data_IF_068927714806
#
_entry.id   IF_068927714806
#
_cell.length_a   1.000
_cell.length_b   1.000
_cell.length_c   1.000
_cell.angle_alpha   90.00
_cell.angle_beta   90.00
_cell.angle_gamma   90.00
#
_symmetry.space_group_name_H-M   'P 1'
#
loop_
_entity.id
_entity.type
_entity.pdbx_description
1 polymer ?
#
# COMPACT_ATOMS: atom_id res chain seq x y z
N UNK A 1 7.54 24.56 4.89
CA UNK A 1 6.94 24.12 5.67
C UNK A 1 5.13 24.49 6.14
N UNK A 2 4.61 25.53 5.64
CA UNK A 2 3.82 25.91 5.97
C UNK A 2 2.87 25.59 5.41
N UNK A 3 3.21 25.00 4.00
CA UNK A 3 1.90 24.49 3.15
C UNK A 3 1.77 22.88 3.50
N UNK A 4 2.55 22.43 4.49
CA UNK A 4 2.33 20.67 4.80
C UNK A 4 1.86 20.62 5.92
N UNK A 5 1.83 22.02 7.16
CA UNK A 5 1.31 22.05 8.10
C UNK A 5 -0.18 22.23 8.29
N UNK A 6 -0.97 23.58 6.98
CA UNK A 6 -2.40 23.32 6.92
C UNK A 6 -3.38 22.31 6.09
N UNK A 7 -2.34 21.36 5.53
CA UNK A 7 -2.68 19.96 4.94
C UNK A 7 -3.05 19.25 5.87
N UNK A 8 -2.10 18.92 7.12
CA UNK A 8 -2.12 18.33 8.09
C UNK A 8 -3.46 18.85 9.02
N UNK A 9 -3.63 19.99 9.78
CA UNK A 9 -4.70 20.74 9.75
C UNK A 9 -6.15 20.70 9.13
N UNK A 10 -6.42 20.35 7.90
CA UNK A 10 -7.95 20.18 7.26
C UNK A 10 -8.15 18.67 7.23
N UNK A 11 -7.18 18.01 7.00
CA UNK A 11 -7.04 16.27 7.10
C UNK A 11 -7.84 16.06 8.53
N UNK A 12 -7.54 16.69 9.80
CA UNK A 12 -7.37 16.87 10.87
C UNK A 12 -8.99 16.96 11.46
N UNK A 13 -10.01 17.74 10.88
CA UNK A 13 -10.87 18.92 11.00
C UNK A 13 -11.89 18.03 10.40
N UNK A 14 -11.57 17.18 9.48
CA UNK A 14 -12.24 16.13 8.62
C UNK A 14 -12.90 15.14 9.19
N UNK A 15 -11.92 14.27 10.28
CA UNK A 15 -12.29 13.27 11.01
C UNK A 15 -13.10 13.36 11.92
N UNK A 16 -13.38 14.69 12.65
CA UNK A 16 -13.99 14.27 13.78
C UNK A 16 -15.62 14.77 13.98
N UNK A 17 -16.32 14.94 12.62
CA UNK A 17 -18.08 15.22 12.36
C UNK A 17 -17.96 14.28 11.00
N UNK A 18 -16.99 12.93 10.68
CA UNK A 18 -17.32 12.32 9.70
C UNK A 18 -17.60 11.41 10.16
N UNK A 19 -18.66 10.48 9.86
CA UNK A 19 -19.12 8.72 10.66
C UNK A 19 -17.60 8.30 9.70
N UNK A 20 -17.27 7.34 10.97
CA UNK A 20 -16.46 6.33 9.82
C UNK A 20 -16.61 5.28 9.34
N UNK A 21 -16.26 4.67 8.30
CA UNK A 21 -16.18 3.77 7.48
C UNK A 21 -16.20 2.68 8.92
N UNK A 22 -15.89 2.78 9.78
CA UNK A 22 -16.69 1.30 10.49
C UNK A 22 -17.80 1.73 11.24
N UNK A 23 -17.98 2.90 11.57
CA UNK A 23 -19.15 3.54 11.85
C UNK A 23 -20.94 3.16 10.90
N UNK A 24 -20.28 3.55 9.68
CA UNK A 24 -20.96 3.22 8.46
C UNK A 24 -21.16 1.95 8.59
N UNK A 25 -20.31 0.87 8.34
CA UNK A 25 -20.54 -0.42 7.96
C UNK A 25 -21.53 -1.22 9.46
N UNK A 26 -21.32 -0.61 10.73
CA UNK A 26 -21.73 -1.02 11.67
C UNK A 26 -23.23 -0.87 11.76
N UNK A 27 -23.63 0.67 10.95
CA UNK A 27 -24.96 0.87 10.78
C UNK A 27 -25.37 -0.06 9.94
N UNK A 28 -24.75 -0.15 8.86
CA UNK A 28 -25.61 -1.09 7.99
C UNK A 28 -25.75 -2.41 7.88
N UNK A 29 -24.72 -3.20 8.86
CA UNK A 29 -24.93 -4.43 9.85
C UNK A 29 -26.48 -4.51 10.63
N UNK A 30 -26.74 -3.36 11.18
CA UNK A 30 -27.99 -3.38 12.22
C UNK A 30 -28.94 -2.95 11.17
N UNK A 31 -28.94 -2.24 10.33
CA UNK A 31 -30.25 -2.56 8.96
C UNK A 31 -30.48 -3.10 8.50
N UNK A 32 -29.35 -3.95 8.50
CA UNK A 32 -29.48 -5.49 7.14
C UNK A 32 -30.37 -6.30 8.53
N UNK A 33 -29.96 -6.39 9.97
CA UNK A 33 -30.55 -7.57 11.07
C UNK A 33 -32.00 -7.36 10.86
N UNK A 34 -31.99 -5.47 11.08
CA UNK A 34 -33.91 -4.91 11.03
C UNK A 34 -34.41 -5.90 10.07
N UNK A 35 -33.78 -5.30 8.34
CA UNK A 35 -34.34 -5.78 7.12
C UNK A 35 -35.09 -6.89 7.33
N UNK A 36 -34.17 -7.63 7.63
CA UNK A 36 -34.16 -9.16 7.82
C UNK A 36 -35.67 -9.74 8.94
N UNK A 37 -35.47 -9.01 9.94
CA UNK A 37 -36.64 -9.29 11.09
C UNK A 37 -38.12 -8.99 9.78
N UNK A 38 -38.02 -7.89 9.50
CA UNK A 38 -39.19 -7.43 9.09
C UNK A 38 -39.60 -8.21 8.07
N UNK A 39 -38.93 -8.75 7.25
CA UNK A 39 -38.73 -9.63 5.75
C UNK A 39 -39.64 -10.83 6.50
N UNK A 40 -39.11 -11.36 7.78
CA UNK A 40 -39.88 -12.38 8.18
C UNK A 40 -41.27 -12.69 8.46
N UNK A 41 -41.38 -11.54 9.31
CA UNK A 41 -42.60 -11.33 9.71
C UNK A 41 -43.70 -10.68 8.85
N UNK A 42 -43.34 -9.79 7.55
CA UNK A 42 -43.91 -9.63 6.19
C UNK A 42 -44.48 -11.21 5.44
N UNK A 43 -43.82 -11.67 5.78
CA UNK A 43 -43.61 -13.34 4.92
C UNK A 43 -45.08 -14.06 5.94
N UNK A 44 -44.43 -14.27 7.41
CA UNK A 44 -45.47 -14.78 8.42
C UNK A 44 -46.86 -14.28 8.14
N UNK A 45 -47.11 -12.97 7.73
CA UNK A 45 -48.46 -12.36 7.42
C UNK A 45 -49.00 -12.57 6.29
N UNK A 46 -48.37 -12.51 5.40
CA UNK A 46 -48.71 -13.17 3.47
C UNK A 46 -49.13 -14.30 3.62
N UNK A 47 -48.53 -15.41 4.07
CA UNK A 47 -48.85 -16.57 4.57
C UNK A 47 -49.78 -16.51 5.34
N UNK A 48 -50.47 -16.25 6.19
CA UNK A 48 -51.88 -16.10 7.26
C UNK A 48 -52.65 -15.73 6.22
N UNK A 49 -52.49 -14.25 5.47
CA UNK A 49 -53.83 -14.01 4.23
C UNK A 49 -54.28 -14.40 3.22
N UNK A 50 -52.84 -15.38 2.70
CA UNK A 50 -53.23 -16.46 2.26
C UNK A 50 -53.95 -17.37 2.12
N UNK A 51 -53.95 -18.17 3.43
CA UNK A 51 -54.62 -18.84 3.97
C UNK A 51 -55.60 -18.55 4.21
N UNK A 52 -55.95 -17.48 4.83
CA UNK A 52 -57.60 -16.66 4.50
C UNK A 52 -57.79 -16.50 3.14
N UNK A 53 -57.45 -16.00 2.36
CA UNK A 53 -57.79 -15.92 1.35
C UNK A 53 -58.78 -17.40 0.54
N UNK A 54 -57.49 -18.63 0.79
CA UNK A 54 -58.14 -20.07 -0.01
C UNK A 54 -58.91 -20.17 0.98
N UNK A 55 -59.54 -19.94 2.28
CA UNK A 55 -60.39 -20.43 2.94
C UNK A 55 -62.29 -19.34 2.31
N UNK A 56 -62.00 -18.54 2.16
CA UNK A 56 -62.51 -17.27 1.52
C UNK A 56 -63.10 -17.15 0.40
N UNK A 57 -62.81 -18.06 -0.29
CA UNK A 57 -63.04 -17.89 -1.71
C UNK A 57 -64.70 -18.27 -2.27
N UNK A 58 -65.52 -18.49 -1.32
CA UNK A 58 -67.03 -18.37 -1.99
C UNK A 58 -67.46 -17.01 -1.25
N UNK A 59 -66.90 -15.94 -1.02
CA UNK A 59 -67.27 -15.11 -0.41
C UNK A 59 -66.69 -13.92 -1.21
N UNK A 60 -67.14 -13.42 -2.61
CA UNK A 60 -66.33 -12.20 -3.54
C UNK A 60 -65.60 -11.02 -2.83
N UNK A 61 -67.09 -9.79 -2.40
CA UNK A 61 -66.49 -8.87 -2.05
C UNK A 61 -65.15 -8.80 -0.70
N UNK A 62 -65.41 -9.59 0.12
CA UNK A 62 -64.11 -9.80 1.07
C UNK A 62 -62.38 -10.26 0.71
N UNK A 63 -63.34 -11.38 -0.50
CA UNK A 63 -61.63 -12.08 -1.32
C UNK A 63 -61.41 -11.15 -1.92
N UNK A 64 -62.01 -9.71 -2.22
CA UNK A 64 -60.92 -8.76 -3.27
C UNK A 64 -60.18 -7.57 -2.18
N UNK A 65 -60.99 -7.59 -0.90
CA UNK A 65 -59.96 -6.33 0.03
C UNK A 65 -58.71 -7.49 0.66
N UNK A 66 -58.74 -9.13 0.85
CA UNK A 66 -57.94 -9.56 1.31
C UNK A 66 -57.00 -9.56 -0.53
N UNK A 67 -56.87 -10.20 -1.09
CA UNK A 67 -56.14 -10.08 -2.22
C UNK A 67 -55.49 -8.59 -2.43
N UNK A 68 -56.32 -7.43 -2.38
CA UNK A 68 -55.07 -6.55 -2.65
C UNK A 68 -54.30 -5.81 -1.11
N UNK A 69 -54.91 -6.47 0.10
CA UNK A 69 -53.59 -6.26 0.87
C UNK A 69 -52.59 -7.28 0.94
N UNK A 70 -52.76 -8.74 -0.02
CA UNK A 70 -51.55 -9.70 0.06
C UNK A 70 -50.70 -8.51 -1.11
N UNK A 71 -51.42 -8.27 -2.26
CA UNK A 71 -50.61 -7.80 -3.17
C UNK A 71 -49.88 -6.07 -2.78
N UNK A 72 -50.11 -5.20 -1.76
CA UNK A 72 -49.34 -4.42 -1.25
C UNK A 72 -48.57 -4.98 -0.03
N UNK A 73 -48.40 -6.42 0.45
CA UNK A 73 -47.54 -7.08 1.53
C UNK A 73 -46.37 -7.90 0.13
N UNK A 74 -46.92 -7.91 -0.73
CA UNK A 74 -45.45 -8.44 -1.76
C UNK A 74 -44.90 -7.50 -2.36
N UNK A 75 -45.43 -5.79 -2.53
CA UNK A 75 -44.82 -5.06 -2.98
C UNK A 75 -43.55 -4.61 -1.89
N UNK A 76 -43.81 -4.40 -0.78
CA UNK A 76 -43.00 -4.35 0.27
C UNK A 76 -42.13 -5.47 0.43
N UNK A 77 -42.17 -6.50 0.39
CA UNK A 77 -41.32 -7.67 0.33
C UNK A 77 -40.39 -6.80 -0.81
N UNK A 78 -40.55 -7.25 -2.13
CA UNK A 78 -39.60 -6.89 -3.34
C UNK A 78 -39.14 -5.22 -2.43
N UNK A 79 -39.30 -4.17 -1.98
CA UNK A 79 -38.72 -3.28 -1.41
C UNK A 79 -37.51 -3.32 0.01
N UNK A 80 -38.00 -4.38 0.46
CA UNK A 80 -37.50 -4.78 1.80
C UNK A 80 -35.81 -5.66 1.16
N UNK A 81 -36.62 -6.65 -0.19
CA UNK A 81 -35.32 -7.50 -0.38
C UNK A 81 -34.24 -6.34 -1.09
N UNK A 82 -34.83 -5.83 -2.38
CA UNK A 82 -33.70 -4.22 -2.95
C UNK A 82 -33.18 -3.66 -2.10
N UNK A 83 -33.58 -3.53 -0.10
CA UNK A 83 -32.59 -3.15 0.69
C UNK A 83 -31.49 -3.84 1.16
N UNK A 84 -32.18 -5.04 1.33
CA UNK A 84 -31.26 -5.59 1.92
C UNK A 84 -29.63 -6.06 0.99
N UNK A 85 -30.76 -6.12 -0.23
CA UNK A 85 -29.57 -6.22 -1.85
C UNK A 85 -28.08 -4.93 -1.47
N UNK A 86 -28.83 -3.97 -1.28
CA UNK A 86 -28.33 -2.23 -1.36
C UNK A 86 -27.02 -2.75 0.16
N UNK A 87 -27.69 -2.78 1.20
CA UNK A 87 -27.21 -2.56 2.02
C UNK A 87 -25.85 -4.04 2.16
N UNK A 88 -26.27 -5.18 1.28
CA UNK A 88 -25.16 -6.20 1.25
C UNK A 88 -23.85 -5.70 0.59
N UNK A 89 -24.39 -4.94 -0.37
CA UNK A 89 -23.03 -4.31 -1.19
C UNK A 89 -22.70 -3.02 -1.14
N UNK A 90 -22.83 -2.24 0.46
CA UNK A 90 -21.93 -1.44 0.84
C UNK A 90 -21.29 -2.04 1.34
N UNK A 91 -21.78 -3.14 2.80
CA UNK A 91 -20.77 -3.93 3.42
C UNK A 91 -19.83 -4.48 2.49
N UNK A 92 -19.53 -5.00 1.34
CA UNK A 92 -18.73 -5.74 0.26
C UNK A 92 -17.80 -4.18 -0.04
N UNK A 93 -18.10 -3.25 -0.48
CA UNK A 93 -17.73 -2.04 -0.54
C UNK A 93 -16.66 -1.33 0.47
N UNK A 94 -17.15 -1.21 1.47
CA UNK A 94 -16.68 -1.48 2.65
C UNK A 94 -15.31 -1.96 3.01
N UNK A 95 -15.49 -3.37 2.95
CA UNK A 95 -14.39 -4.41 3.08
C UNK A 95 -13.67 -4.14 2.08
N UNK A 96 -13.63 -3.87 0.65
CA UNK A 96 -12.92 -3.58 -0.74
C UNK A 96 -11.75 -2.79 -0.22
N UNK A 97 -12.54 -1.41 -0.11
CA UNK A 97 -12.13 -0.25 0.65
C UNK A 97 -10.82 -0.60 1.88
N UNK A 98 -11.11 -0.55 2.83
CA UNK A 98 -10.20 -1.32 3.90
C UNK A 98 -9.33 -1.95 3.07
N UNK A 99 -9.26 -2.91 2.45
CA UNK A 99 -8.02 -3.40 1.51
C UNK A 99 -7.92 -2.40 0.59
N UNK A 100 -8.01 -2.09 -0.15
CA UNK A 100 -7.29 -1.07 -1.07
C UNK A 100 -6.48 -0.01 0.10
N UNK A 101 -7.29 0.82 1.11
CA UNK A 101 -6.09 2.07 1.83
C UNK A 101 -5.07 0.86 2.68
N UNK A 102 -4.96 -0.48 2.79
CA UNK A 102 -4.19 -1.43 3.54
C UNK A 102 -3.00 -1.49 1.98
N UNK A 103 -3.17 -1.72 1.24
CA UNK A 103 -2.20 -2.07 0.15
C UNK A 103 -1.53 -0.57 -0.17
N UNK A 104 -2.30 0.59 -0.17
CA UNK A 104 -1.46 1.75 -0.46
C UNK A 104 -0.30 2.53 0.50
N UNK A 105 -1.49 2.02 1.84
CA UNK A 105 -0.01 2.02 3.16
C UNK A 105 1.18 1.48 2.95
N UNK A 106 0.65 0.00 2.36
CA UNK A 106 1.75 -1.19 1.93
C UNK A 106 3.06 -0.43 0.83
N UNK A 107 2.23 -0.13 0.17
CA UNK A 107 3.16 0.64 -1.10
C UNK A 107 3.56 1.60 -0.94
N UNK A 108 3.29 2.64 -0.17
CA UNK A 108 3.95 3.66 0.39
C UNK A 108 4.71 3.67 1.04
N UNK A 109 4.82 2.47 2.46
CA UNK A 109 6.00 2.10 3.38
C UNK A 109 7.11 1.30 2.27
N UNK A 110 6.96 0.68 1.32
CA UNK A 110 7.89 0.23 0.20
C UNK A 110 8.74 1.68 -0.45
N UNK A 111 7.88 2.49 -1.00
CA UNK A 111 8.31 3.62 -1.53
C UNK A 111 9.59 4.05 -0.80
N UNK A 112 9.04 4.51 0.51
CA UNK A 112 10.39 4.74 1.38
C UNK A 112 11.51 4.15 1.94
N UNK A 113 11.51 2.60 1.90
CA UNK A 113 12.46 1.61 2.24
C UNK A 113 13.02 2.03 0.84
N UNK A 114 12.74 1.68 -0.47
CA UNK A 114 13.55 1.92 -1.55
C UNK A 114 14.00 3.34 -1.57
N UNK A 115 13.59 3.99 -1.17
CA UNK A 115 14.37 5.45 -1.58
C UNK A 115 15.85 5.95 -0.73
N UNK A 116 15.25 4.91 0.64
CA UNK A 116 16.70 4.87 1.75
C UNK A 116 17.48 4.32 1.26
N UNK A 117 17.08 3.03 0.35
CA UNK A 117 18.30 1.98 -0.11
C UNK A 117 18.74 2.79 -1.17
N UNK A 118 18.17 3.32 -1.48
CA UNK A 118 18.58 3.80 -2.70
C UNK A 118 19.82 5.13 -2.62
N UNK A 119 19.60 5.65 -1.82
CA UNK A 119 20.40 6.86 -0.84
C UNK A 119 21.66 6.27 -0.56
N UNK A 120 21.26 4.92 0.54
CA UNK A 120 22.29 4.40 0.77
C UNK A 120 23.30 3.77 -0.26
N UNK A 121 23.29 2.91 -1.04
CA UNK A 121 23.97 2.56 -2.11
C UNK A 121 24.31 3.60 -2.79
N UNK A 122 24.15 4.91 -3.34
CA UNK A 122 24.85 6.04 -3.39
C UNK A 122 25.90 5.95 -3.11
N UNK A 123 25.84 6.33 -1.67
CA UNK A 123 26.72 6.76 -0.34
C UNK A 123 27.99 5.76 -0.31
N UNK A 124 27.38 4.55 -0.63
CA UNK A 124 28.33 3.62 -0.82
C UNK A 124 29.31 3.49 -1.60
N UNK A 125 28.79 3.56 -3.20
CA UNK A 125 29.29 3.85 -4.29
C UNK A 125 30.53 4.84 -4.33
N UNK A 126 29.61 6.06 -3.65
CA UNK A 126 30.63 7.33 -3.48
C UNK A 126 31.98 6.78 -2.33
N UNK A 127 31.56 6.26 -1.91
CA UNK A 127 32.84 5.62 -0.84
C UNK A 127 33.79 4.71 -1.03
N UNK A 128 33.19 3.69 -2.52
CA UNK A 128 34.02 3.02 -2.83
C UNK A 128 35.09 3.53 -3.64
N UNK A 129 34.57 4.76 -4.66
CA UNK A 129 34.77 5.27 -5.72
C UNK A 129 36.61 5.83 -5.09
N UNK A 130 35.90 6.49 -3.64
CA UNK A 130 37.11 7.41 -2.96
C UNK A 130 38.65 6.81 -2.74
N UNK A 131 37.88 5.55 -2.30
CA UNK A 131 38.92 4.42 -2.09
C UNK A 131 39.42 3.61 -3.19
N UNK A 132 39.12 3.51 -4.48
CA UNK A 132 39.69 3.31 -5.74
C UNK A 132 40.75 4.26 -6.09
N UNK A 133 39.92 5.71 -6.01
CA UNK A 133 41.00 7.24 -6.54
C UNK A 133 42.35 7.20 -5.61
N UNK A 134 42.08 6.92 -4.15
CA UNK A 134 43.31 7.21 -3.31
C UNK A 134 44.15 5.40 -3.60
N UNK A 135 43.75 4.24 -3.99
CA UNK A 135 44.33 3.27 -4.69
C UNK A 135 45.09 3.55 -5.98
N UNK A 136 44.71 4.23 -6.93
CA UNK A 136 45.05 4.63 -7.82
C UNK A 136 46.44 5.55 -7.56
N UNK A 137 46.39 6.81 -6.76
CA UNK A 137 47.35 7.55 -6.52
C UNK A 137 48.31 7.20 -5.85
N UNK A 138 47.99 5.84 -4.93
CA UNK A 138 49.53 5.21 -4.21
C UNK A 138 49.68 5.23 -5.12
N UNK A 139 49.68 4.13 -6.42
CA UNK A 139 49.96 2.80 -7.54
C UNK A 139 50.88 3.98 -8.04
N UNK A 140 50.63 5.25 -8.64
CA UNK A 140 51.10 6.04 -9.42
C UNK A 140 52.24 6.96 -8.74
N UNK A 141 52.12 7.09 -7.13
CA UNK A 141 53.69 7.71 -6.73
C UNK A 141 54.34 6.13 -6.20
N UNK A 142 53.70 5.04 -6.36
CA UNK A 142 54.77 3.79 -6.17
C UNK A 142 55.60 3.55 -7.21
N UNK A 143 54.92 3.67 -8.27
CA UNK A 143 55.49 3.58 -9.57
C UNK A 143 56.93 4.41 -10.01
N UNK A 144 56.87 5.95 -9.80
CA UNK A 144 57.26 6.74 -9.81
C UNK A 144 58.43 6.68 -8.79
N UNK A 145 58.59 6.30 -7.64
CA UNK A 145 59.73 6.13 -6.24
C UNK A 145 60.49 4.93 -7.34
N UNK A 146 59.69 3.54 -7.96
CA UNK A 146 60.42 2.89 -8.34
C UNK A 146 61.21 3.08 -9.37
N UNK A 147 60.75 4.22 -10.29
CA UNK A 147 61.37 4.64 -11.54
C UNK A 147 63.08 5.17 -10.95
N UNK A 148 62.56 5.95 -9.62
CA UNK A 148 63.56 6.98 -9.38
C UNK A 148 64.79 5.68 -8.27
N UNK A 149 64.28 4.80 -7.53
CA UNK A 149 65.06 3.57 -7.58
C UNK A 149 65.82 3.17 -8.85
N UNK A 150 64.99 2.71 -9.17
CA UNK A 150 65.83 2.00 -10.65
C UNK A 150 66.88 2.80 -11.46
N UNK A 151 66.51 3.94 -11.42
CA UNK A 151 67.48 5.28 -12.06
C UNK A 151 68.94 4.94 -11.05
N UNK A 152 68.83 5.65 -10.04
CA UNK A 152 69.58 5.66 -8.47
C UNK A 152 70.72 4.26 -9.00
N UNK A 153 70.20 3.00 -8.77
CA UNK A 153 70.24 1.94 -9.09
C UNK A 153 71.45 1.84 -10.42
N UNK A 154 71.35 2.81 -11.20
CA UNK A 154 72.10 2.43 -12.55
C UNK A 154 73.36 3.22 -12.46
N UNK A 155 72.94 4.25 -12.02
CA UNK A 155 74.21 5.69 -11.51
C UNK A 155 75.26 4.74 -10.59
N UNK A 156 75.11 4.22 -9.11
CA UNK A 156 75.47 3.41 -8.56
C UNK A 156 76.33 2.42 -9.29
N UNK A 157 75.85 1.64 -10.31
CA UNK A 157 76.56 0.58 -10.96
C UNK A 157 77.54 1.24 -12.09
N UNK A 158 77.02 2.02 -12.89
CA UNK A 158 77.78 2.94 -13.61
C UNK A 158 78.98 3.64 -12.85
N UNK A 159 79.23 3.74 -11.54
CA UNK A 159 80.35 4.79 -10.76
C UNK A 159 81.20 3.50 -10.39
N UNK A 160 80.73 2.71 -10.29
CA UNK A 160 81.16 1.09 -9.76
C UNK A 160 82.05 0.72 -10.99
N UNK A 161 81.86 0.56 -12.34
CA UNK A 161 81.95 -0.06 -13.11
C UNK A 161 83.58 1.42 -13.52
N UNK A 162 82.93 2.57 -13.74
CA UNK A 162 85.08 3.40 -13.85
C UNK A 162 85.38 3.07 -13.10
N UNK A 163 85.40 2.71 -11.58
CA UNK A 163 86.37 2.77 -10.36
C UNK A 163 87.01 1.61 -11.13
N UNK A 164 86.51 0.54 -11.62
CA UNK A 164 87.05 -0.85 -11.89
C UNK A 164 87.72 -0.67 -13.15
N UNK A 165 87.14 0.30 -14.18
CA UNK A 165 88.25 0.42 -15.63
C UNK A 165 89.20 0.87 -15.24
N UNK A 166 89.18 2.03 -14.23
CA UNK A 166 90.37 3.11 -13.68
C UNK A 166 91.60 2.22 -13.19
N UNK A 167 91.07 1.21 -12.66
CA UNK A 167 91.97 0.24 -11.15
C UNK A 167 92.80 -0.61 -12.80
N UNK A 168 92.59 -0.98 -13.65
CA UNK A 168 92.69 -2.13 -14.17
C UNK A 168 93.80 -0.80 -15.58
N UNK A 169 93.41 0.60 -15.61
CA UNK A 169 94.31 1.35 -16.37
C UNK A 169 95.75 1.21 -16.07
N UNK A 170 95.58 1.50 -14.47
CA UNK A 170 97.10 1.74 -13.72
C UNK A 170 97.64 0.48 -13.81
N UNK A 171 97.32 -0.55 -13.89
CA UNK A 171 98.34 -1.87 -14.14
C UNK A 171 99.18 -2.30 -15.21
#
# INVERSE_FOLDING_TARGET
MHKLCTSKKIESIGKMTALTQEEVASHTRTVVQGLEALRNEHNSILSGINSTLAASAHHPPDSNVISEKAGILQKSLDQIELGLSEAQIMLALASHLQTVEAEKQKLRAQVRRLCQENAWLRDELASTQQKLQASEQHVAQLEEDKKHLEFMSTIKKYDADVQVSHVYHKM
#
